data_IF_770580796325
#
_entry.id   IF_770580796325
#
_cell.length_a   1.000
_cell.length_b   1.000
_cell.length_c   1.000
_cell.angle_alpha   90.00
_cell.angle_beta   90.00
_cell.angle_gamma   90.00
#
_symmetry.space_group_name_H-M   'P 1'
#
loop_
_entity.id
_entity.type
_entity.pdbx_description
1 polymer ?
#
# COMPACT_ATOMS: atom_id res chain seq x y z
N UNK A 1 -35.71 17.84 -0.53
CA UNK A 1 -36.19 18.28 1.21
C UNK A 1 -34.51 17.23 1.38
N UNK A 2 -34.24 18.04 2.38
CA UNK A 2 -32.97 17.38 3.59
C UNK A 2 -34.10 16.73 4.59
N UNK A 3 -33.89 15.33 4.88
CA UNK A 3 -34.01 15.12 5.97
C UNK A 3 -33.53 15.07 7.15
N UNK A 4 -33.93 15.92 8.41
CA UNK A 4 -32.32 16.07 9.57
C UNK A 4 -32.85 14.83 10.15
N UNK A 5 -32.15 13.98 10.16
CA UNK A 5 -32.18 12.41 11.29
C UNK A 5 -31.52 13.23 12.58
N UNK A 6 -32.12 13.42 13.19
CA UNK A 6 -31.98 13.76 14.92
C UNK A 6 -30.82 12.56 15.36
N UNK A 7 -29.95 12.25 15.75
CA UNK A 7 -29.15 11.63 16.17
C UNK A 7 -29.00 11.85 17.53
N UNK A 8 -29.70 10.75 18.20
CA UNK A 8 -29.47 10.61 20.07
C UNK A 8 -28.03 11.12 20.54
N UNK A 9 -27.68 11.78 21.42
CA UNK A 9 -26.30 11.62 22.44
C UNK A 9 -25.78 10.36 22.14
N UNK A 10 -26.71 9.05 22.68
CA UNK A 10 -26.09 7.68 22.71
C UNK A 10 -25.27 7.12 20.88
N UNK A 11 -26.14 7.62 19.96
CA UNK A 11 -25.90 7.15 18.65
C UNK A 11 -24.22 8.13 18.35
N UNK A 12 -24.53 9.68 18.77
CA UNK A 12 -23.52 9.61 18.60
C UNK A 12 -22.26 9.88 19.23
N UNK A 13 -22.31 9.04 20.74
CA UNK A 13 -21.13 8.65 21.05
C UNK A 13 -20.37 7.81 20.65
N UNK A 14 -21.41 6.40 20.18
CA UNK A 14 -21.66 5.64 19.27
C UNK A 14 -20.51 5.36 17.74
N UNK A 15 -21.12 6.60 17.19
CA UNK A 15 -20.54 7.05 15.97
C UNK A 15 -19.16 7.68 15.87
N UNK A 16 -18.90 8.10 16.90
CA UNK A 16 -17.51 8.72 17.52
C UNK A 16 -16.60 7.95 17.75
N UNK A 17 -17.06 6.57 18.55
CA UNK A 17 -16.22 5.68 18.85
C UNK A 17 -15.78 4.85 17.80
N UNK A 18 -16.38 4.65 17.08
CA UNK A 18 -16.83 4.28 15.57
C UNK A 18 -15.45 4.99 14.54
N UNK A 19 -15.57 6.03 14.81
CA UNK A 19 -14.98 6.58 14.12
C UNK A 19 -13.16 6.99 14.23
N UNK A 20 -13.05 6.88 15.63
CA UNK A 20 -11.70 6.73 16.21
C UNK A 20 -11.14 5.58 16.33
N UNK A 21 -11.81 4.43 16.21
CA UNK A 21 -11.22 3.21 16.09
C UNK A 21 -11.01 3.13 14.16
N UNK A 22 -11.79 3.56 13.64
CA UNK A 22 -11.95 3.19 11.73
C UNK A 22 -10.30 3.72 11.77
N UNK A 23 -9.76 5.87 12.20
CA UNK A 23 -9.17 6.55 12.12
C UNK A 23 -7.49 5.99 12.69
N UNK A 24 -7.48 5.22 13.85
CA UNK A 24 -6.50 4.74 14.73
C UNK A 24 -6.46 2.80 13.75
N UNK A 25 -6.84 2.51 13.16
CA UNK A 25 -6.52 1.50 12.11
C UNK A 25 -5.62 2.20 11.27
N UNK A 26 -6.39 3.32 10.66
CA UNK A 26 -6.17 3.87 9.18
C UNK A 26 -4.14 3.71 9.52
N UNK A 27 -4.22 4.43 10.84
CA UNK A 27 -2.87 5.35 11.21
C UNK A 27 -1.92 4.13 11.14
N UNK A 28 -2.34 3.00 11.28
CA UNK A 28 -1.51 1.98 11.68
C UNK A 28 -1.16 1.38 9.86
N UNK A 29 -1.92 0.88 9.39
CA UNK A 29 -2.00 0.84 7.74
C UNK A 29 -1.20 1.66 7.16
N UNK A 30 -0.99 2.79 7.39
CA UNK A 30 0.04 4.18 6.73
C UNK A 30 1.40 3.44 7.47
N UNK A 31 1.28 3.57 8.68
CA UNK A 31 2.58 3.13 8.96
C UNK A 31 3.31 1.92 8.55
N UNK A 32 2.94 0.81 8.11
CA UNK A 32 2.99 -0.14 7.07
C UNK A 32 3.27 0.27 6.24
N UNK A 33 3.02 1.09 5.50
CA UNK A 33 3.26 1.18 4.01
C UNK A 33 4.68 2.15 4.01
N UNK A 34 5.08 2.69 5.02
CA UNK A 34 6.51 3.43 4.71
C UNK A 34 7.83 1.89 4.91
N UNK A 35 7.25 1.08 5.45
CA UNK A 35 7.53 -0.52 5.05
C UNK A 35 9.03 -0.38 4.17
N UNK A 36 10.25 -1.15 4.08
CA UNK A 36 11.05 -1.04 3.06
C UNK A 36 10.62 -2.87 3.57
N UNK A 37 10.68 -3.61 2.24
CA UNK A 37 10.47 -4.96 2.26
C UNK A 37 11.54 -5.69 1.41
N UNK A 38 11.53 -6.92 1.79
CA UNK A 38 12.60 -7.86 0.88
C UNK A 38 12.30 -8.13 -0.50
N UNK A 39 12.86 -8.79 -1.31
CA UNK A 39 12.45 -8.90 -3.03
C UNK A 39 11.39 -9.85 -2.79
N UNK A 40 11.71 -11.05 -1.80
CA UNK A 40 10.91 -12.14 -1.50
C UNK A 40 9.28 -11.47 -1.16
N UNK A 41 8.83 -10.64 -0.56
CA UNK A 41 7.90 -9.57 0.06
C UNK A 41 7.75 -9.15 -1.25
N UNK A 42 8.28 -8.20 -2.21
CA UNK A 42 7.95 -7.90 -2.99
C UNK A 42 7.48 -8.22 -3.98
N UNK A 43 7.77 -9.76 -4.53
CA UNK A 43 6.99 -10.77 -5.42
C UNK A 43 5.75 -11.05 -5.30
N UNK A 44 5.59 -11.12 -3.73
CA UNK A 44 4.18 -11.41 -3.27
C UNK A 44 3.20 -10.29 -3.44
N UNK A 45 3.81 -9.01 -3.47
CA UNK A 45 2.42 -8.07 -3.37
C UNK A 45 2.48 -7.78 -5.28
N UNK A 46 3.63 -7.37 -5.92
CA UNK A 46 3.29 -6.68 -7.23
C UNK A 46 3.17 -8.41 -7.86
N UNK A 47 3.07 -9.80 -7.52
CA UNK A 47 2.64 -10.74 -8.45
C UNK A 47 3.98 -11.24 -9.44
N UNK A 48 4.88 -10.72 -9.61
CA UNK A 48 6.09 -10.87 -10.57
C UNK A 48 7.21 -11.77 -10.31
N UNK A 49 7.46 -12.23 -11.40
CA UNK A 49 8.45 -13.30 -11.08
C UNK A 49 10.02 -12.62 -10.34
N UNK A 50 11.09 -13.59 -9.80
CA UNK A 50 12.23 -13.10 -9.84
C UNK A 50 12.77 -11.99 -10.79
N UNK A 51 12.68 -12.73 -12.13
CA UNK A 51 13.59 -12.43 -12.91
C UNK A 51 12.05 -10.76 -13.56
N UNK A 52 11.00 -10.63 -13.54
CA UNK A 52 10.05 -9.71 -14.18
C UNK A 52 10.56 -8.56 -12.53
N UNK A 53 10.89 -8.88 -11.47
CA UNK A 53 11.29 -7.37 -10.94
C UNK A 53 12.38 -6.94 -10.88
N UNK A 54 13.43 -7.68 -11.08
CA UNK A 54 14.76 -7.38 -11.67
C UNK A 54 14.50 -6.52 -12.82
N UNK A 55 14.04 -7.27 -13.87
CA UNK A 55 13.83 -6.24 -15.19
C UNK A 55 12.86 -5.36 -15.18
N UNK A 56 11.54 -5.14 -14.22
CA UNK A 56 10.82 -4.06 -14.01
C UNK A 56 11.78 -2.71 -13.16
N UNK A 57 12.59 -3.34 -12.31
CA UNK A 57 14.04 -2.34 -11.57
C UNK A 57 14.57 -1.31 -12.79
N UNK A 58 15.17 -2.29 -13.97
CA UNK A 58 15.74 -1.53 -15.07
C UNK A 58 15.02 -0.63 -16.09
N UNK A 59 13.55 -1.12 -15.76
CA UNK A 59 12.64 0.02 -16.68
C UNK A 59 12.71 1.50 -16.18
N UNK A 60 13.10 2.07 -17.30
CA UNK A 60 12.87 3.87 -17.35
C UNK A 60 11.41 4.39 -16.84
N UNK A 61 11.08 4.92 -15.98
CA UNK A 61 9.84 4.74 -15.10
C UNK A 61 9.30 4.48 -14.55
N UNK A 62 10.22 2.93 -13.98
CA UNK A 62 9.27 2.24 -12.98
C UNK A 62 8.45 3.19 -12.10
N UNK A 63 7.59 2.62 -11.18
CA UNK A 63 6.66 3.04 -10.00
C UNK A 63 7.62 2.20 -9.14
N UNK A 64 8.58 1.13 -9.30
CA UNK A 64 8.93 0.40 -7.82
C UNK A 64 9.90 1.53 -7.54
N UNK A 65 10.15 1.82 -6.49
CA UNK A 65 11.08 2.56 -5.69
C UNK A 65 11.82 1.11 -4.82
N UNK A 66 13.37 1.36 -4.66
CA UNK A 66 14.07 0.09 -3.99
C UNK A 66 15.21 1.17 -3.42
N UNK A 67 16.04 0.35 -2.80
CA UNK A 67 17.17 0.41 -2.68
C UNK A 67 17.97 -0.81 -2.11
N UNK A 68 19.57 -0.94 -2.13
CA UNK A 68 20.09 -1.83 -1.69
C UNK A 68 20.38 -1.87 -0.27
N UNK A 69 20.71 -2.79 0.66
CA UNK A 69 20.91 -3.22 2.27
C UNK A 69 21.83 -4.30 1.86
N UNK A 70 21.98 -4.55 3.60
CA UNK A 70 23.01 -5.53 3.66
C UNK A 70 24.59 -4.93 3.74
N UNK A 71 25.70 -5.49 4.39
CA UNK A 71 26.91 -5.37 4.30
C UNK A 71 27.72 -5.48 3.53
N UNK A 72 27.55 -5.77 2.26
CA UNK A 72 27.82 -5.84 0.96
C UNK A 72 27.22 -5.30 0.07
N UNK A 73 26.23 -4.11 -0.18
CA UNK A 73 25.27 -3.68 -0.61
C UNK A 73 24.20 -4.05 -1.53
N UNK A 74 24.29 -5.96 -1.54
CA UNK A 74 23.82 -6.97 -2.34
C UNK A 74 22.32 -7.10 -2.21
N UNK A 75 21.60 -6.81 -1.25
CA UNK A 75 20.50 -7.09 -1.21
C UNK A 75 19.51 -5.93 -1.71
N UNK A 76 18.44 -6.00 -2.09
CA UNK A 76 17.42 -5.19 -2.90
C UNK A 76 16.20 -5.33 -1.96
N UNK A 77 16.11 -4.06 -1.43
CA UNK A 77 14.79 -3.85 -0.59
C UNK A 77 14.03 -2.50 -0.83
N UNK A 78 12.73 -3.13 -1.41
CA UNK A 78 11.59 -2.08 -2.10
C UNK A 78 10.70 -1.66 -1.03
N UNK A 79 10.29 -0.34 -1.23
CA UNK A 79 9.42 0.75 -0.49
C UNK A 79 7.87 -0.39 -0.66
N UNK A 80 7.18 -0.42 0.23
CA UNK A 80 6.05 -1.44 0.36
C UNK A 80 4.95 -0.51 -0.81
N UNK A 81 5.01 1.18 0.03
CA UNK A 81 3.88 1.91 -0.72
C UNK A 81 3.75 1.96 -2.35
N UNK A 82 5.48 1.78 -3.02
CA UNK A 82 6.31 1.69 -3.88
C UNK A 82 4.99 0.41 -4.97
N UNK A 83 5.24 -0.41 -4.25
CA UNK A 83 4.72 -1.76 -4.92
C UNK A 83 3.18 -1.58 -4.88
N UNK A 84 2.24 -1.21 -3.92
CA UNK A 84 1.01 -1.08 -4.15
C UNK A 84 0.95 -1.01 -5.48
N UNK A 85 1.14 1.15 -5.26
CA UNK A 85 1.29 1.67 -6.16
C UNK A 85 1.70 1.21 -7.72
N UNK A 86 2.74 0.42 -8.20
CA UNK A 86 3.02 -0.80 -9.21
C UNK A 86 1.48 -1.81 -9.62
N UNK A 87 1.32 -2.31 -8.44
CA UNK A 87 -0.19 -3.28 -8.53
C UNK A 87 -0.98 -2.86 -9.19
N UNK A 88 -1.73 -1.40 -8.21
CA UNK A 88 -2.61 -0.93 -8.05
C UNK A 88 -3.37 -0.30 -9.78
N UNK A 89 -1.72 0.24 -10.43
CA UNK A 89 -1.68 0.54 -11.80
C UNK A 89 -1.81 -0.49 -13.23
N UNK A 90 -1.36 -1.95 -12.74
CA UNK A 90 -1.42 -3.06 -13.34
C UNK A 90 -3.04 -3.25 -13.32
N UNK A 91 -3.75 -3.39 -12.35
CA UNK A 91 -5.33 -3.84 -12.00
C UNK A 91 -5.97 -3.15 -12.67
N UNK A 92 -5.37 -1.97 -12.91
CA UNK A 92 -6.43 -0.41 -13.29
C UNK A 92 -6.66 -0.69 -14.65
N UNK A 93 -5.53 -1.28 -15.37
CA UNK A 93 -5.16 -1.54 -16.73
C UNK A 93 -6.03 -3.01 -17.44
N UNK A 94 -6.20 -3.73 -16.64
CA UNK A 94 -7.11 -4.94 -16.71
C UNK A 94 -8.45 -5.06 -17.17
N UNK A 95 -9.28 -3.56 -16.51
CA UNK A 95 -10.72 -3.41 -16.14
C UNK A 95 -10.84 -2.45 -17.09
N UNK A 96 -10.17 -1.47 -18.03
CA UNK A 96 -10.20 -0.69 -18.99
C UNK A 96 -10.50 -1.04 -20.66
N UNK A 97 -10.30 -2.84 -20.80
CA UNK A 97 -10.14 -3.48 -21.25
C UNK A 97 -12.14 -4.11 -21.82
#
# INVERSE_FOLDING_TARGET
MATIEVVTPGELKALLEWKQRVEKRLQQLESLLEEWVSQTKAMKVTGLSKSGIIAERKRPETLLVYKMEGETGKKPVYFLKSLIAYNDSKTVRRHRV
#
